data_IF_561594604325
#
_entry.id   IF_561594604325
#
_cell.length_a   1.000
_cell.length_b   1.000
_cell.length_c   1.000
_cell.angle_alpha   90.00
_cell.angle_beta   90.00
_cell.angle_gamma   90.00
#
_symmetry.space_group_name_H-M   'P 1'
#
loop_
_entity.id
_entity.type
_entity.pdbx_description
1 polymer ?
#
# COMPACT_ATOMS: atom_id res chain seq x y z
N UNK A 1 11.01 -1.68 -15.35
CA UNK A 1 10.46 -1.35 -13.70
C UNK A 1 11.32 -3.24 -13.58
N UNK A 2 11.73 -3.58 -12.04
CA UNK A 2 12.35 -4.64 -11.85
C UNK A 2 12.12 -5.22 -10.64
N UNK A 3 12.02 -6.80 -10.37
CA UNK A 3 12.14 -6.90 -8.92
C UNK A 3 10.60 -7.44 -8.86
N UNK A 4 9.85 -8.08 -7.10
CA UNK A 4 9.00 -8.90 -6.97
C UNK A 4 8.92 -7.84 -5.58
N UNK A 5 7.70 -8.15 -5.28
CA UNK A 5 7.40 -6.92 -3.82
C UNK A 5 6.12 -7.99 -3.47
N UNK A 6 5.74 -8.14 -2.46
CA UNK A 6 3.88 -8.31 -1.82
C UNK A 6 4.00 -6.80 -0.83
N UNK A 7 2.68 -6.82 -1.13
CA UNK A 7 1.77 -5.68 -0.64
C UNK A 7 0.67 -6.06 0.02
N UNK A 8 0.67 -5.86 1.37
CA UNK A 8 -0.82 -6.58 2.29
C UNK A 8 -1.54 -5.18 2.05
N UNK A 9 -2.82 -5.60 2.04
CA UNK A 9 -4.13 -4.50 1.79
C UNK A 9 -4.60 -4.66 3.04
N UNK A 10 -5.27 -3.36 3.39
CA UNK A 10 -6.17 -3.61 5.11
C UNK A 10 -7.37 -2.55 4.48
N UNK A 11 -8.69 -3.38 4.83
CA UNK A 11 -9.64 -2.08 5.06
C UNK A 11 -9.39 -0.98 5.76
N UNK A 12 -9.55 0.14 5.60
CA UNK A 12 -9.32 1.22 6.74
C UNK A 12 -9.88 1.80 7.97
N UNK A 13 -11.13 0.94 7.40
CA UNK A 13 -12.28 0.80 8.29
C UNK A 13 -12.17 -0.08 9.50
N UNK A 14 -12.12 0.37 10.97
CA UNK A 14 -11.26 -0.19 12.35
C UNK A 14 -9.96 -0.32 12.37
N UNK A 15 -9.43 0.01 11.49
CA UNK A 15 -7.89 0.41 11.64
C UNK A 15 -7.85 1.47 12.94
N UNK A 16 -6.50 0.90 13.89
CA UNK A 16 -6.02 2.18 14.90
C UNK A 16 -5.02 3.08 14.40
N UNK A 17 -5.56 4.13 14.69
CA UNK A 17 -4.81 4.97 13.79
C UNK A 17 -3.68 5.41 14.73
N UNK A 18 -2.28 5.41 14.28
CA UNK A 18 -0.59 5.40 14.44
C UNK A 18 -0.39 6.57 14.96
N UNK A 19 -0.81 7.40 13.57
CA UNK A 19 0.19 8.48 12.87
C UNK A 19 -1.31 9.06 12.32
N UNK A 20 -1.44 10.49 13.09
CA UNK A 20 -2.79 11.08 12.15
C UNK A 20 -2.36 11.33 11.22
N UNK A 21 -3.61 11.75 10.43
CA UNK A 21 -3.41 12.33 8.97
C UNK A 21 -2.53 13.39 9.10
N UNK A 22 -1.87 14.08 7.91
CA UNK A 22 -1.25 15.03 7.53
C UNK A 22 -1.38 15.80 6.62
N UNK A 23 -1.84 16.92 5.86
CA UNK A 23 -1.74 17.39 4.38
C UNK A 23 -0.88 17.57 3.88
N UNK A 24 -0.04 17.96 4.11
CA UNK A 24 1.32 17.85 3.78
C UNK A 24 1.89 16.41 2.71
N UNK A 25 2.20 15.82 3.67
CA UNK A 25 2.36 14.09 3.26
C UNK A 25 1.08 13.66 2.44
N UNK A 26 0.15 13.77 2.38
CA UNK A 26 -1.18 13.26 1.98
C UNK A 26 -1.12 11.36 2.59
N UNK A 27 -1.11 11.37 3.86
CA UNK A 27 -0.85 10.48 4.47
C UNK A 27 -1.10 10.04 5.70
N UNK A 28 -1.79 8.94 6.35
CA UNK A 28 -1.70 8.87 7.80
C UNK A 28 -1.22 7.21 8.15
N UNK A 29 -0.81 6.89 9.23
CA UNK A 29 -0.34 5.73 9.49
C UNK A 29 -1.09 4.89 10.76
N UNK A 30 -1.35 3.68 10.27
CA UNK A 30 -2.31 2.88 11.22
C UNK A 30 -1.34 1.69 12.37
N UNK A 31 -1.57 1.44 13.04
CA UNK A 31 -1.19 -0.10 13.65
C UNK A 31 -1.43 -0.98 12.98
N UNK A 32 -0.43 -1.89 12.73
CA UNK A 32 -0.55 -3.20 12.39
C UNK A 32 -1.55 -4.26 13.17
N UNK A 33 -2.64 -4.81 12.12
CA UNK A 33 -3.54 -5.43 12.50
C UNK A 33 -3.59 -6.77 12.74
N UNK A 34 -2.72 -7.15 12.35
CA UNK A 34 -2.65 -8.65 12.10
C UNK A 34 -2.55 -9.22 11.58
N UNK A 35 -3.49 -9.72 10.68
CA UNK A 35 -3.76 -10.20 9.49
C UNK A 35 -4.43 -9.50 7.87
N UNK A 36 -3.46 -9.77 7.19
CA UNK A 36 -4.36 -8.82 6.21
C UNK A 36 -5.39 -9.07 5.40
N UNK A 37 -6.05 -8.33 4.87
CA UNK A 37 -7.29 -8.42 3.87
C UNK A 37 -7.53 -9.22 2.86
N UNK A 38 -5.96 -8.97 2.34
CA UNK A 38 -5.60 -9.20 1.41
C UNK A 38 -4.11 -9.08 1.01
N UNK A 39 -3.42 -10.26 0.14
CA UNK A 39 -2.44 -9.64 0.05
C UNK A 39 -1.90 -10.04 -1.69
N UNK A 40 -0.98 -8.88 -2.12
CA UNK A 40 -0.66 -8.87 -3.12
C UNK A 40 0.78 -9.06 -3.74
N UNK A 41 1.05 -9.91 -4.67
CA UNK A 41 2.51 -10.23 -5.59
C UNK A 41 2.06 -9.30 -7.04
N UNK A 42 3.39 -8.44 -6.44
CA UNK A 42 3.32 -7.14 -7.47
C UNK A 42 4.77 -7.70 -8.25
N UNK A 43 4.82 -7.73 -9.53
CA UNK A 43 5.84 -8.35 -10.51
C UNK A 43 5.62 -7.50 -11.52
N UNK A 44 6.75 -7.20 -12.41
CA UNK A 44 6.81 -6.05 -13.59
C UNK A 44 5.64 -6.46 -14.35
N UNK A 45 5.08 -5.63 -14.99
CA UNK A 45 4.23 -5.17 -15.87
C UNK A 45 2.81 -5.38 -14.73
N UNK A 46 2.85 -5.84 -13.36
CA UNK A 46 1.33 -5.61 -12.92
C UNK A 46 1.69 -4.09 -12.38
N UNK A 47 0.28 -3.97 -11.97
CA UNK A 47 -0.07 -2.48 -11.09
C UNK A 47 -1.28 -3.10 -10.23
N UNK A 48 -1.55 -2.26 -8.91
CA UNK A 48 -2.45 -2.39 -8.02
C UNK A 48 -3.02 -1.01 -8.23
N UNK A 49 -3.97 -0.85 -7.71
CA UNK A 49 -4.59 0.75 -7.77
C UNK A 49 -5.43 0.77 -6.15
N UNK A 50 -4.80 1.76 -5.51
CA UNK A 50 -5.56 2.23 -3.77
C UNK A 50 -6.24 3.47 -3.77
N UNK A 51 -7.18 3.42 -3.45
CA UNK A 51 -8.07 4.27 -2.67
C UNK A 51 -7.66 4.69 -1.60
N UNK A 52 -7.85 5.86 -0.93
CA UNK A 52 -8.11 6.31 0.51
C UNK A 52 -8.28 5.46 1.80
N UNK A 53 -9.42 5.27 1.24
CA UNK A 53 -9.78 4.00 2.07
C UNK A 53 -9.23 2.74 2.14
N UNK A 54 -7.96 2.55 1.06
CA UNK A 54 -7.57 1.40 1.27
C UNK A 54 -6.05 1.44 1.97
N UNK A 55 -6.16 0.74 3.12
CA UNK A 55 -4.87 0.89 4.01
C UNK A 55 -3.74 -0.26 3.18
N UNK A 56 -2.83 -0.02 3.04
CA UNK A 56 -1.54 -1.16 2.24
C UNK A 56 -0.13 -0.69 3.17
N UNK A 57 0.57 -2.09 3.03
CA UNK A 57 1.67 -2.03 3.47
C UNK A 57 2.54 -2.42 2.97
N UNK A 58 3.27 -1.60 1.71
CA UNK A 58 4.40 -2.19 0.79
C UNK A 58 5.97 -2.43 1.16
N UNK A 59 6.74 -2.84 0.26
CA UNK A 59 8.09 -3.02 0.74
C UNK A 59 7.71 -4.63 1.71
N UNK A 60 7.22 -5.64 1.06
CA UNK A 60 7.26 -6.79 1.88
C UNK A 60 7.96 -7.51 0.53
N UNK A 61 9.10 -8.35 1.33
CA UNK A 61 9.80 -9.55 0.45
C UNK A 61 9.00 -10.37 -0.03
N UNK A 62 9.31 -10.91 -1.20
CA UNK A 62 8.71 -12.60 -1.56
C UNK A 62 9.77 -13.68 -1.13
N UNK A 63 9.34 -13.98 -0.07
CA UNK A 63 10.72 -15.08 0.72
C UNK A 63 11.71 -14.15 1.13
N UNK A 64 13.26 -13.39 0.49
CA UNK A 64 14.05 -12.97 0.58
C UNK A 64 13.77 -11.57 0.42
N UNK A 65 14.65 -10.67 1.05
CA UNK A 65 15.07 -9.43 0.95
C UNK A 65 15.85 -9.02 -0.37
N UNK A 66 14.91 -8.43 -1.17
CA UNK A 66 16.01 -7.96 -2.41
C UNK A 66 15.52 -6.49 -3.01
N UNK A 67 16.45 -6.11 -4.20
CA UNK A 67 16.59 -4.60 -4.24
C UNK A 67 15.47 -5.10 -5.61
N UNK A 68 14.27 -3.88 -5.52
CA UNK A 68 13.53 -3.77 -6.07
C UNK A 68 13.14 -1.72 -6.90
N UNK A 69 12.67 -2.16 -8.38
CA UNK A 69 12.67 -0.78 -9.04
C UNK A 69 11.37 -0.76 -9.25
N UNK A 70 10.43 0.04 -8.47
CA UNK A 70 9.04 0.46 -8.81
C UNK A 70 8.85 1.89 -8.94
N UNK A 71 7.62 2.34 -9.65
CA UNK A 71 6.68 3.59 -9.42
C UNK A 71 4.98 3.85 -8.73
N UNK A 72 5.29 4.59 -8.31
CA UNK A 72 4.02 4.91 -7.62
C UNK A 72 3.71 6.24 -8.00
N UNK A 73 2.16 6.13 -8.92
CA UNK A 73 1.64 7.23 -9.44
C UNK A 73 0.45 8.11 -8.31
N UNK A 74 0.56 9.05 -8.09
CA UNK A 74 -0.54 9.77 -7.53
C UNK A 74 -1.68 10.54 -8.36
N UNK A 75 -2.56 10.21 -8.28
CA UNK A 75 -3.97 10.33 -8.98
C UNK A 75 -5.01 10.92 -7.73
N UNK A 76 -5.49 12.33 -8.18
CA UNK A 76 -6.30 13.08 -7.19
C UNK A 76 -7.91 11.95 -7.15
N UNK A 77 -8.57 11.68 -6.58
CA UNK A 77 -9.31 10.35 -5.93
C UNK A 77 -10.74 11.33 -6.41
N UNK A 78 -10.80 12.23 -6.93
CA UNK A 78 -11.95 13.55 -7.35
C UNK A 78 -11.97 13.00 -8.96
N UNK A 79 -10.94 12.75 -9.88
CA UNK A 79 -11.07 11.86 -11.03
C UNK A 79 -11.31 10.54 -11.16
N UNK A 80 -11.28 9.72 -10.59
CA UNK A 80 -11.58 8.33 -10.59
C UNK A 80 -12.92 7.52 -9.69
N UNK A 81 -13.47 8.28 -8.98
CA UNK A 81 -14.81 8.24 -7.92
C UNK A 81 -15.46 8.97 -8.29
#
# INVERSE_FOLDING_TARGET
LHGTERLDWFALAGLQVQTAYDAKSDAAFFVHPGVAGAQLLLRPGLFTVLYPADAHMPKLADGAPAAIKKVVVKVRAALVQ
#
